data_IF_393211915414
#
_entry.id   IF_393211915414
#
_cell.length_a   1.000
_cell.length_b   1.000
_cell.length_c   1.000
_cell.angle_alpha   90.00
_cell.angle_beta   90.00
_cell.angle_gamma   90.00
#
_symmetry.space_group_name_H-M   'P 1'
#
loop_
_entity.id
_entity.type
_entity.pdbx_description
1 polymer ?
#
# COMPACT_ATOMS: atom_id res chain seq x y z
N UNK A 1 19.42 11.57 -4.27
CA UNK A 1 17.98 11.88 -5.06
C UNK A 1 16.98 11.79 -3.84
N UNK A 2 15.70 12.48 -4.20
CA UNK A 2 14.56 12.73 -3.46
C UNK A 2 14.14 11.11 -3.37
N UNK A 3 13.24 10.16 -2.34
CA UNK A 3 12.51 9.60 -2.70
C UNK A 3 11.40 9.86 -3.28
N UNK A 4 10.68 11.10 -3.74
CA UNK A 4 9.94 10.82 -5.08
C UNK A 4 10.48 10.85 -6.12
N UNK A 5 11.79 11.14 -6.40
CA UNK A 5 12.43 10.80 -7.65
C UNK A 5 12.54 9.30 -7.93
N UNK A 6 12.72 8.89 -6.76
CA UNK A 6 12.60 7.23 -6.89
C UNK A 6 11.18 6.62 -7.14
N UNK A 7 10.20 6.77 -6.89
CA UNK A 7 8.63 6.56 -7.52
C UNK A 7 8.46 6.70 -8.52
N UNK A 8 9.28 8.02 -9.24
CA UNK A 8 8.84 8.18 -10.52
C UNK A 8 9.88 7.29 -11.51
N UNK A 9 11.16 7.11 -11.12
CA UNK A 9 11.97 5.86 -11.62
C UNK A 9 11.47 4.76 -11.84
N UNK A 10 10.60 4.45 -10.40
CA UNK A 10 9.49 3.04 -10.73
C UNK A 10 8.38 3.22 -11.52
N UNK A 11 7.86 4.24 -11.62
CA UNK A 11 6.92 4.48 -12.75
C UNK A 11 7.18 3.91 -13.96
N UNK A 12 8.42 4.43 -14.21
CA UNK A 12 8.84 4.86 -15.87
C UNK A 12 9.54 3.45 -16.13
N UNK A 13 9.98 2.65 -15.19
CA UNK A 13 10.78 1.07 -15.11
C UNK A 13 9.56 -0.11 -15.31
N UNK A 14 8.45 0.09 -14.67
CA UNK A 14 7.30 -0.76 -14.54
C UNK A 14 5.98 -0.04 -15.96
N UNK A 15 6.24 0.99 -16.51
CA UNK A 15 5.39 1.54 -17.42
C UNK A 15 4.22 1.97 -16.64
N UNK A 16 3.85 2.62 -15.24
CA UNK A 16 2.67 2.43 -14.45
C UNK A 16 2.74 4.08 -14.27
N UNK A 17 1.27 4.18 -13.94
CA UNK A 17 1.92 5.75 -13.33
C UNK A 17 0.33 5.74 -11.94
N UNK A 18 1.17 5.89 -10.98
CA UNK A 18 0.43 5.84 -9.43
C UNK A 18 -0.59 7.01 -9.48
N UNK A 19 -1.71 6.33 -9.10
CA UNK A 19 -2.62 7.41 -8.86
C UNK A 19 -2.07 8.83 -7.90
N UNK A 20 -2.78 10.18 -8.35
CA UNK A 20 -2.29 11.32 -8.03
C UNK A 20 -2.80 11.66 -6.41
N UNK A 21 -3.69 10.71 -5.81
CA UNK A 21 -3.99 10.82 -4.52
C UNK A 21 -3.38 10.22 -3.78
N UNK A 22 -2.50 9.10 -4.29
CA UNK A 22 -1.70 8.46 -3.07
C UNK A 22 -0.36 9.26 -3.39
N UNK A 23 0.07 9.60 -4.23
CA UNK A 23 1.33 10.55 -4.39
C UNK A 23 1.12 11.85 -3.58
N UNK A 24 0.03 12.18 -3.46
CA UNK A 24 -0.29 13.63 -2.41
C UNK A 24 -0.53 13.23 -1.15
N UNK A 25 -1.19 11.91 -0.90
CA UNK A 25 -1.07 11.25 0.55
C UNK A 25 0.56 10.83 0.63
N UNK A 26 1.12 10.24 -0.09
CA UNK A 26 2.69 10.09 0.32
C UNK A 26 3.10 11.21 0.63
N UNK A 27 3.04 12.14 0.47
CA UNK A 27 3.97 13.71 0.35
C UNK A 27 3.17 14.54 1.96
N UNK A 28 2.24 13.51 2.86
CA UNK A 28 1.56 14.38 3.79
C UNK A 28 2.13 13.92 5.19
N UNK A 29 2.52 12.85 5.46
CA UNK A 29 2.98 12.31 6.43
C UNK A 29 4.63 11.33 6.22
N UNK A 30 5.27 11.70 7.99
CA UNK A 30 6.78 10.68 7.28
C UNK A 30 6.55 9.14 7.83
N UNK A 31 5.68 9.26 9.21
CA UNK A 31 5.68 7.98 10.10
C UNK A 31 4.62 6.63 9.58
N UNK A 32 3.18 8.11 10.04
CA UNK A 32 2.11 7.41 10.19
C UNK A 32 0.88 8.05 9.67
N UNK A 33 0.38 7.45 8.79
CA UNK A 33 -1.37 7.90 8.55
C UNK A 33 -2.02 6.82 8.34
N UNK A 34 -3.34 7.33 9.17
CA UNK A 34 -3.88 6.45 9.41
C UNK A 34 -5.47 6.37 8.84
N UNK A 35 -6.32 5.56 8.37
CA UNK A 35 -7.82 6.00 7.43
C UNK A 35 -9.24 4.94 7.88
N UNK A 36 -10.03 5.20 8.11
CA UNK A 36 -10.92 4.27 8.32
C UNK A 36 -11.39 3.37 7.49
N UNK A 37 -10.87 2.45 6.61
CA UNK A 37 -11.84 2.05 5.87
C UNK A 37 -13.06 0.92 5.99
N UNK A 38 -13.72 1.65 5.18
CA UNK A 38 -15.33 0.59 5.22
C UNK A 38 -15.70 -0.52 4.08
N UNK A 39 -16.31 -1.45 4.71
CA UNK A 39 -16.26 -2.71 3.56
C UNK A 39 -17.21 -3.71 4.36
N UNK A 40 -17.72 -4.27 3.26
CA UNK A 40 -19.01 -5.03 3.70
C UNK A 40 -18.35 -6.17 3.49
N UNK A 41 -18.22 -6.90 4.54
CA UNK A 41 -17.98 -8.30 4.26
C UNK A 41 -18.65 -9.04 5.22
N UNK A 42 -19.11 -10.14 4.33
CA UNK A 42 -20.67 -11.19 4.85
C UNK A 42 -21.79 -10.63 5.18
N UNK A 43 -21.65 -9.42 4.45
CA UNK A 43 -23.45 -8.57 4.95
C UNK A 43 -23.04 -7.67 5.72
N UNK A 44 -22.11 -7.61 6.83
CA UNK A 44 -21.54 -6.78 7.50
C UNK A 44 -21.08 -5.62 7.50
N UNK A 45 -21.62 -4.52 7.83
CA UNK A 45 -20.53 -3.06 7.69
C UNK A 45 -19.43 -3.54 8.77
N UNK A 46 -17.93 -3.54 8.18
CA UNK A 46 -16.98 -3.26 9.05
C UNK A 46 -15.98 -2.06 8.78
N UNK A 47 -15.08 -1.71 10.05
CA UNK A 47 -14.23 -0.43 9.88
C UNK A 47 -12.66 -1.06 9.94
N UNK A 48 -11.67 -1.16 8.91
CA UNK A 48 -10.76 -1.67 9.46
C UNK A 48 -9.79 -0.26 9.54
N UNK A 49 -8.64 -0.41 10.41
CA UNK A 49 -7.56 0.82 10.13
C UNK A 49 -6.96 0.99 8.70
N UNK A 50 -7.16 1.30 8.22
CA UNK A 50 -6.02 1.34 6.70
C UNK A 50 -4.89 2.56 6.94
N UNK A 51 -3.51 1.97 6.72
CA UNK A 51 -1.89 2.78 6.91
C UNK A 51 -1.39 2.82 5.38
N UNK A 52 -1.08 4.01 5.23
CA UNK A 52 -0.29 4.24 4.64
C UNK A 52 1.63 3.84 4.89
N UNK A 53 2.23 3.05 3.71
CA UNK A 53 4.00 3.22 4.30
C UNK A 53 4.74 4.47 3.78
N UNK A 54 5.13 4.95 4.68
CA UNK A 54 5.75 6.65 4.30
C UNK A 54 6.57 6.47 3.34
N UNK A 55 6.87 7.41 2.37
CA UNK A 55 7.96 7.16 1.44
C UNK A 55 9.44 6.55 2.03
N UNK A 56 9.94 7.02 2.41
CA UNK A 56 11.13 6.56 3.50
C UNK A 56 11.19 4.81 3.82
N UNK A 57 10.01 4.36 4.37
CA UNK A 57 9.68 3.20 4.01
C UNK A 57 9.72 2.43 3.15
N UNK A 58 9.21 2.71 1.99
CA UNK A 58 8.39 2.03 0.76
C UNK A 58 10.61 1.80 -0.03
N UNK A 59 11.63 3.01 0.54
CA UNK A 59 12.77 2.88 -0.29
C UNK A 59 13.84 3.02 0.30
N UNK A 60 13.53 2.56 1.71
CA UNK A 60 14.41 2.33 2.64
C UNK A 60 15.93 1.45 2.23
N UNK A 61 16.06 0.61 1.68
CA UNK A 61 16.79 -0.48 1.29
C UNK A 61 17.28 -0.41 -0.47
N UNK A 62 17.47 0.58 -1.14
CA UNK A 62 17.74 1.59 -2.43
C UNK A 62 18.83 0.48 -3.27
N UNK A 63 19.99 -0.19 -2.08
CA UNK A 63 21.32 -0.11 -2.44
C UNK A 63 21.66 -2.10 -2.91
N UNK A 64 20.55 -2.56 -2.10
CA UNK A 64 19.78 -4.23 -2.27
C UNK A 64 18.80 -4.02 -3.61
N UNK A 65 19.48 -4.09 -4.75
CA UNK A 65 18.60 -4.10 -6.16
C UNK A 65 17.29 -4.74 -5.78
N UNK A 66 16.16 -4.18 -6.31
CA UNK A 66 15.16 -5.05 -6.30
C UNK A 66 14.44 -5.24 -4.71
N UNK A 67 14.63 -5.12 -3.68
CA UNK A 67 14.44 -5.93 -2.29
C UNK A 67 13.17 -4.92 -1.22
N UNK A 68 12.38 -4.39 -1.65
CA UNK A 68 11.16 -3.91 -0.86
C UNK A 68 9.77 -5.27 -1.19
N UNK A 69 10.13 -5.74 -2.40
CA UNK A 69 9.21 -6.67 -2.91
C UNK A 69 9.28 -7.71 -1.91
N UNK A 70 9.95 -8.08 -1.20
CA UNK A 70 10.31 -9.55 -0.33
C UNK A 70 10.11 -9.53 1.03
N UNK A 71 9.47 -8.51 1.62
CA UNK A 71 8.80 -9.13 2.88
C UNK A 71 7.52 -10.08 2.50
N UNK A 72 6.89 -10.14 1.64
CA UNK A 72 5.83 -10.78 0.76
C UNK A 72 6.63 -11.97 -0.48
N UNK A 73 7.69 -11.89 -0.62
CA UNK A 73 8.11 -12.55 -2.07
C UNK A 73 9.13 -13.61 -1.16
N UNK A 74 9.88 -13.28 -0.23
CA UNK A 74 10.68 -14.30 0.62
C UNK A 74 10.14 -15.52 1.36
N UNK A 75 8.66 -15.31 1.49
CA UNK A 75 8.25 -16.48 2.67
C UNK A 75 7.25 -16.60 1.57
N UNK A 76 6.78 -16.28 0.46
CA UNK A 76 5.66 -16.39 -0.40
C UNK A 76 5.91 -17.37 -1.13
N UNK A 77 5.69 -18.65 -1.25
CA UNK A 77 5.58 -19.38 -2.67
C UNK A 77 4.70 -19.09 -3.66
N UNK A 78 6.32 -19.11 -4.69
CA UNK A 78 5.45 -18.25 -6.27
C UNK A 78 4.50 -18.62 -7.12
N UNK A 79 3.69 -19.25 -6.32
CA UNK A 79 2.35 -19.59 -6.99
C UNK A 79 1.50 -18.69 -6.92
N UNK A 80 1.27 -17.45 -6.29
CA UNK A 80 0.04 -16.78 -6.25
C UNK A 80 0.36 -14.96 -6.30
N UNK A 81 1.55 -14.59 -6.23
CA UNK A 81 2.06 -13.04 -6.29
C UNK A 81 2.93 -13.07 -7.21
N UNK A 82 3.00 -12.04 -8.63
CA UNK A 82 4.37 -12.25 -9.02
C UNK A 82 4.61 -10.63 -8.55
N UNK A 83 6.00 -10.63 -8.04
CA UNK A 83 6.90 -10.12 -7.53
C UNK A 83 7.34 -9.16 -8.44
N UNK A 84 7.29 -9.10 -10.15
CA UNK A 84 7.83 -8.04 -10.65
C UNK A 84 6.38 -7.42 -11.57
N UNK A 85 5.48 -7.54 -10.94
CA UNK A 85 3.76 -6.75 -11.18
C UNK A 85 3.18 -6.18 -9.61
N UNK A 86 4.07 -6.18 -8.83
CA UNK A 86 3.11 -5.86 -7.38
C UNK A 86 4.06 -4.72 -6.95
N UNK A 87 3.39 -4.05 -6.38
CA UNK A 87 3.80 -2.46 -5.58
C UNK A 87 3.10 -2.57 -4.00
N UNK A 88 3.57 -2.74 -2.97
CA UNK A 88 3.03 -2.91 -1.53
C UNK A 88 3.14 -1.57 -1.00
N UNK A 89 2.21 -1.03 -0.63
CA UNK A 89 1.88 0.58 -0.26
C UNK A 89 1.12 0.59 1.43
N UNK A 90 0.90 -0.53 1.87
CA UNK A 90 0.51 -0.10 3.23
C UNK A 90 0.06 -1.54 3.72
N UNK A 91 -0.87 -1.11 4.31
CA UNK A 91 -1.61 -2.46 4.94
C UNK A 91 -2.85 -1.69 5.46
N UNK A 92 -3.66 -3.22 6.62
CA UNK A 92 -4.76 -2.93 7.21
C UNK A 92 -4.30 -3.36 8.73
N UNK A 93 -5.32 -3.10 9.83
CA UNK A 93 -5.06 -4.27 11.10
C UNK A 93 -5.58 -5.78 10.57
N UNK A 94 -4.54 -6.20 11.01
CA UNK A 94 -4.66 -7.85 11.27
C UNK A 94 -3.57 -8.53 10.85
N UNK A 95 -2.61 -7.97 9.77
CA UNK A 95 -1.09 -8.08 9.73
C UNK A 95 -1.69 -8.63 8.47
N UNK A 96 -2.54 -7.50 7.34
CA UNK A 96 -2.58 -7.69 6.03
C UNK A 96 -1.88 -6.23 5.64
N UNK A 97 -1.30 -6.82 4.48
CA UNK A 97 -0.44 -6.42 3.32
C UNK A 97 -1.09 -5.77 2.41
N UNK A 98 -1.45 -4.76 1.66
CA UNK A 98 -1.64 -3.84 0.80
C UNK A 98 -0.85 -3.57 -0.58
N UNK A 99 -1.37 -3.82 -1.58
CA UNK A 99 -0.49 -3.78 -3.24
C UNK A 99 -1.15 -3.51 -4.00
N UNK A 100 -0.65 -2.79 -5.08
CA UNK A 100 -0.94 -2.88 -6.31
C UNK A 100 -0.66 -3.45 -7.23
N UNK A 101 -1.57 -3.86 -8.18
CA UNK A 101 -1.36 -5.07 -8.99
C UNK A 101 -0.67 -4.00 -10.11
N UNK A 102 0.57 -4.29 -10.56
CA UNK A 102 1.30 -3.65 -11.71
C UNK A 102 1.01 -3.66 -13.15
N UNK A 103 -0.06 -4.57 -13.30
CA UNK A 103 -0.83 -4.82 -14.69
C UNK A 103 -1.67 -4.17 -15.07
N UNK A 104 -2.87 -3.62 -13.95
CA UNK A 104 -3.86 -3.09 -14.16
C UNK A 104 -4.39 -1.91 -12.90
N UNK A 105 -3.47 -1.78 -11.98
CA UNK A 105 -3.62 -0.61 -10.79
C UNK A 105 -4.61 -1.29 -9.78
N UNK A 106 -5.03 -2.68 -10.32
CA UNK A 106 -6.23 -2.81 -8.87
C UNK A 106 -5.24 -2.84 -7.55
N UNK A 107 -6.09 -2.96 -6.18
CA UNK A 107 -6.04 -3.15 -5.00
C UNK A 107 -5.89 -4.47 -4.20
N UNK A 108 -4.82 -4.99 -4.01
CA UNK A 108 -5.33 -6.77 -3.53
C UNK A 108 -4.49 -6.32 -2.04
N UNK A 109 -5.16 -7.48 -1.33
CA UNK A 109 -4.93 -7.90 0.09
C UNK A 109 -4.07 -9.31 0.11
N UNK A 110 -3.01 -9.32 0.86
CA UNK A 110 -2.48 -10.71 1.66
C UNK A 110 -2.06 -10.59 3.17
N UNK A 111 -2.76 -11.43 3.17
CA UNK A 111 -3.06 -12.55 4.47
C UNK A 111 -1.48 -13.34 5.22
N UNK A 112 -0.86 -12.08 5.96
CA UNK A 112 0.46 -12.98 6.53
C UNK A 112 0.29 -14.29 7.26
N UNK A 113 -0.68 -14.90 7.86
CA UNK A 113 -0.96 -15.98 8.66
C UNK A 113 -1.56 -17.14 7.63
N UNK A 114 -2.39 -16.71 6.30
CA UNK A 114 -2.76 -18.01 5.91
C UNK A 114 -2.37 -18.33 4.51
N UNK A 115 -1.55 -16.82 4.16
CA UNK A 115 -1.22 -16.65 2.51
C UNK A 115 -1.83 -16.58 1.53
N UNK A 116 -3.20 -15.75 1.69
CA UNK A 116 -4.54 -16.05 1.09
C UNK A 116 -4.35 -14.21 0.02
N UNK A 117 -4.81 -14.32 -0.42
CA UNK A 117 -4.61 -12.80 -1.53
C UNK A 117 -6.63 -12.86 -2.31
N UNK A 118 -6.64 -11.52 -1.94
CA UNK A 118 -8.00 -11.27 -3.27
C UNK A 118 -7.76 -9.52 -3.20
N UNK A 119 -8.55 -9.47 -4.50
CA UNK A 119 -8.49 -8.29 -4.81
C UNK A 119 -9.96 -7.73 -4.13
N UNK A 120 -9.44 -6.35 -3.21
CA UNK A 120 -10.28 -5.92 -2.73
C UNK A 120 -10.41 -4.33 -3.33
N UNK A 121 -10.52 -3.88 -4.12
CA UNK A 121 -10.81 -2.67 -5.01
C UNK A 121 -10.19 -2.73 -6.60
N UNK A 122 -10.70 -2.01 -7.23
CA UNK A 122 -10.45 -1.54 -8.77
C UNK A 122 -9.69 -0.69 -9.10
N UNK A 123 -9.83 0.13 -8.00
CA UNK A 123 -8.82 1.37 -8.25
C UNK A 123 -8.36 1.65 -7.04
N UNK A 124 -7.19 2.83 -6.79
CA UNK A 124 -7.30 3.26 -5.26
C UNK A 124 -8.30 4.61 -5.44
N UNK A 125 -8.69 4.91 -6.35
CA UNK A 125 -10.10 6.08 -5.78
C UNK A 125 -11.55 5.33 -5.27
N UNK A 126 -11.74 4.13 -5.52
CA UNK A 126 -12.07 3.15 -4.82
C UNK A 126 -12.01 2.73 -3.54
N UNK A 127 -10.72 2.83 -3.37
CA UNK A 127 -10.42 2.38 -1.92
C UNK A 127 -10.75 3.64 -1.29
N UNK A 128 -10.08 4.56 -1.74
CA UNK A 128 -10.49 6.21 -0.58
C UNK A 128 -11.54 6.80 -0.55
N UNK A 129 -12.55 6.13 -1.78
CA UNK A 129 -14.47 6.34 -1.51
C UNK A 129 -14.79 5.81 -0.55
N UNK A 130 -14.12 4.83 0.01
CA UNK A 130 -14.47 4.12 1.29
C UNK A 130 -13.78 4.33 2.25
N UNK A 131 -12.64 5.10 2.45
CA UNK A 131 -11.99 5.79 3.83
C UNK A 131 -12.66 7.07 4.19
N UNK A 132 -12.09 7.37 5.50
CA UNK A 132 -12.02 8.36 6.09
C UNK A 132 -10.76 8.63 6.65
N UNK A 133 -10.22 9.89 6.72
CA UNK A 133 -9.52 10.27 7.39
C UNK A 133 -9.31 10.28 8.80
N UNK A 134 -8.31 10.03 9.26
CA UNK A 134 -8.23 9.72 11.29
C UNK A 134 -7.43 10.44 11.55
N UNK A 135 -5.97 9.89 11.03
CA UNK A 135 -4.77 10.62 12.08
C UNK A 135 -3.53 10.53 11.10
N UNK A 136 -2.78 11.78 11.07
CA UNK A 136 -1.46 11.02 10.70
C UNK A 136 0.04 11.79 11.88
N UNK A 137 1.43 11.65 11.79
CA UNK A 137 2.08 12.60 12.42
C UNK A 137 2.32 13.83 12.36
N UNK A 138 2.27 14.51 13.70
CA UNK A 138 2.41 15.85 13.33
C UNK A 138 0.66 15.96 14.17
N UNK A 139 -0.20 15.37 13.98
CA UNK A 139 -1.54 15.80 14.15
C UNK A 139 -2.05 15.74 15.91
N UNK A 140 -0.96 15.31 16.34
CA UNK A 140 -0.77 14.76 18.14
C UNK A 140 0.16 15.98 18.83
N UNK A 141 0.60 16.81 17.89
CA UNK A 141 1.31 17.95 19.01
C UNK A 141 0.66 19.36 19.68
N UNK A 142 -0.46 19.30 19.59
CA UNK A 142 -1.53 19.79 20.04
C UNK A 142 -1.86 19.80 21.60
N UNK A 143 -1.59 19.25 22.54
CA UNK A 143 -1.75 18.98 23.69
C UNK A 143 -0.40 19.48 24.41
#
# INVERSE_FOLDING_TARGET
>A
MNKFDLLALFEAENGVAFPKAYKEILGSFESYIIYDYHVNEFGVQKTKDLNFYGISRLFEDIDKTHKLYQFVASEISSSVIDPDKTFTFGGLSDGVELFFDLRDMSIWRYYLDDSSTAQIEPSFEALMSKSSFVTRDGDLALY
#
